data_IF_808909070244
#
_entry.id   IF_808909070244
#
_cell.length_a   1.000
_cell.length_b   1.000
_cell.length_c   1.000
_cell.angle_alpha   90.00
_cell.angle_beta   90.00
_cell.angle_gamma   90.00
#
_symmetry.space_group_name_H-M   'P 1'
#
loop_
_entity.id
_entity.type
_entity.pdbx_description
1 polymer ?
#
# COMPACT_ATOMS: atom_id res chain seq x y z
N UNK A 1 36.02 -36.52 -15.92
CA UNK A 1 35.05 -36.10 -16.12
C UNK A 1 34.03 -35.42 -15.44
N UNK A 2 34.21 -33.92 -15.77
CA UNK A 2 33.54 -33.20 -14.90
C UNK A 2 32.13 -33.00 -15.03
N UNK A 3 31.13 -32.69 -14.55
CA UNK A 3 29.86 -32.06 -14.88
C UNK A 3 29.68 -31.42 -13.96
N UNK A 4 29.35 -30.30 -14.26
CA UNK A 4 29.75 -28.99 -13.71
C UNK A 4 27.56 -29.11 -13.61
N UNK A 5 27.46 -28.74 -12.39
CA UNK A 5 25.73 -27.92 -12.13
C UNK A 5 26.09 -26.64 -11.98
N UNK A 6 25.33 -26.05 -12.46
CA UNK A 6 25.40 -24.59 -12.76
C UNK A 6 23.72 -24.56 -11.90
N UNK A 7 23.69 -24.81 -10.84
CA UNK A 7 22.31 -24.75 -10.37
C UNK A 7 22.26 -22.80 -10.08
N UNK A 8 21.37 -22.27 -10.95
CA UNK A 8 21.02 -21.21 -11.41
C UNK A 8 19.77 -21.17 -10.25
N UNK A 9 20.39 -21.00 -8.96
CA UNK A 9 19.06 -20.55 -7.93
C UNK A 9 19.54 -19.13 -7.88
N UNK A 10 18.36 -18.31 -8.59
CA UNK A 10 18.14 -17.37 -7.94
C UNK A 10 17.36 -17.25 -6.55
N UNK A 11 17.89 -17.52 -5.60
CA UNK A 11 17.55 -17.64 -4.52
C UNK A 11 17.40 -16.10 -4.34
N UNK A 12 16.08 -15.37 -4.48
CA UNK A 12 15.78 -13.98 -4.09
C UNK A 12 15.83 -13.73 -2.97
N UNK A 13 17.20 -13.64 -1.66
CA UNK A 13 16.87 -13.51 -0.22
C UNK A 13 16.52 -12.08 -0.02
N UNK A 14 14.71 -12.99 0.40
CA UNK A 14 14.10 -11.91 1.09
C UNK A 14 14.62 -11.38 2.46
N UNK A 15 15.66 -10.30 2.57
CA UNK A 15 16.09 -9.62 3.95
C UNK A 15 14.68 -9.17 4.69
N UNK A 16 14.26 -10.10 5.61
CA UNK A 16 13.30 -9.86 6.17
C UNK A 16 14.19 -9.07 7.71
N UNK A 17 14.42 -8.35 7.45
CA UNK A 17 15.23 -7.21 8.94
C UNK A 17 14.33 -7.23 9.95
N UNK A 18 13.96 -7.59 10.76
CA UNK A 18 13.81 -7.55 11.89
C UNK A 18 14.62 -6.61 13.03
N UNK A 19 14.12 -5.54 12.86
CA UNK A 19 14.47 -4.37 13.66
C UNK A 19 14.04 -4.26 14.96
N UNK A 20 14.47 -4.61 15.72
CA UNK A 20 13.76 -4.58 17.25
C UNK A 20 13.98 -2.71 17.33
N UNK A 21 13.48 -1.91 16.78
CA UNK A 21 13.23 -0.61 16.76
C UNK A 21 11.63 -0.66 16.74
N UNK A 22 10.92 0.61 17.51
CA UNK A 22 9.83 0.68 17.60
C UNK A 22 9.32 1.15 15.99
N UNK A 23 9.70 0.35 15.09
CA UNK A 23 9.09 0.53 13.53
C UNK A 23 7.15 0.80 13.43
N UNK A 24 7.18 1.68 12.84
CA UNK A 24 5.59 1.72 12.55
C UNK A 24 5.10 0.58 11.54
N UNK A 25 5.85 -0.55 11.26
CA UNK A 25 5.46 -1.79 10.63
C UNK A 25 6.52 -2.83 10.71
N UNK A 26 5.85 -3.94 10.48
CA UNK A 26 6.36 -5.24 10.65
C UNK A 26 7.28 -5.83 9.55
N UNK A 27 7.23 -5.67 8.40
CA UNK A 27 7.65 -6.13 7.99
C UNK A 27 7.67 -4.78 6.22
N UNK A 28 8.84 -4.86 5.33
CA UNK A 28 8.87 -4.78 4.13
C UNK A 28 9.14 -5.20 3.33
N UNK A 29 8.11 -5.92 1.97
CA UNK A 29 8.50 -6.32 0.59
C UNK A 29 8.26 -5.35 -0.57
N UNK A 30 9.26 -5.50 -1.48
CA UNK A 30 9.33 -4.89 -2.58
C UNK A 30 9.38 -3.61 -2.35
N UNK A 31 9.72 -2.67 -1.17
CA UNK A 31 9.75 -1.53 -0.86
C UNK A 31 8.64 -0.95 -0.44
N UNK A 32 7.37 -1.37 -0.17
CA UNK A 32 6.06 -1.67 0.63
C UNK A 32 5.94 -2.10 2.02
N UNK A 33 5.98 -1.30 3.28
CA UNK A 33 5.76 -1.59 4.59
C UNK A 33 4.23 -2.30 4.63
N UNK A 34 4.19 -3.31 5.66
CA UNK A 34 3.01 -3.89 5.98
C UNK A 34 3.62 -3.68 7.68
N UNK A 35 1.93 -4.10 8.10
CA UNK A 35 1.43 -4.28 9.60
C UNK A 35 0.81 -5.84 9.20
N UNK A 36 0.88 -7.15 10.22
CA UNK A 36 0.49 -8.64 10.07
C UNK A 36 -0.02 -8.88 11.50
N UNK A 37 -1.22 -8.34 11.73
CA UNK A 37 -1.87 -8.28 13.00
C UNK A 37 -2.58 -9.30 13.35
N UNK A 38 -2.47 -10.07 12.62
CA UNK A 38 -3.26 -11.84 12.70
C UNK A 38 -2.74 -12.38 11.62
N UNK A 39 -2.71 -13.92 11.70
CA UNK A 39 -2.47 -14.29 10.71
C UNK A 39 -2.67 -14.14 9.41
N UNK A 40 -2.21 -14.75 8.12
CA UNK A 40 -2.44 -14.49 6.99
C UNK A 40 -3.65 -12.98 6.33
N UNK A 41 -3.36 -11.85 7.36
CA UNK A 41 -3.61 -10.83 6.94
C UNK A 41 -2.79 -9.52 6.99
N UNK A 42 -2.28 -8.97 5.66
CA UNK A 42 -1.47 -7.95 5.93
C UNK A 42 -2.10 -6.69 5.74
N UNK A 43 -1.40 -5.54 6.04
CA UNK A 43 -1.92 -3.92 5.93
C UNK A 43 -0.79 -3.18 5.09
N UNK A 44 -0.99 -2.39 4.26
CA UNK A 44 -0.41 -1.40 4.18
C UNK A 44 -0.44 -0.59 4.99
N UNK A 45 1.05 -0.03 5.52
CA UNK A 45 1.46 1.30 6.09
C UNK A 45 2.13 1.93 5.82
N UNK A 46 2.62 3.11 6.85
CA UNK A 46 3.76 4.14 6.55
C UNK A 46 4.74 3.40 7.44
N UNK A 47 6.11 3.49 6.13
CA UNK A 47 7.09 3.01 7.05
C UNK A 47 8.68 3.94 6.91
N UNK A 48 9.65 3.23 7.02
CA UNK A 48 11.22 4.94 7.31
C UNK A 48 10.51 5.62 6.34
N UNK A 49 10.67 5.18 5.14
CA UNK A 49 11.10 6.30 4.12
C UNK A 49 9.74 6.60 3.22
N UNK A 50 9.73 8.02 2.89
CA UNK A 50 8.23 8.21 2.25
C UNK A 50 8.21 7.26 0.68
N UNK A 51 6.97 6.85 0.42
CA UNK A 51 6.64 6.32 -1.05
C UNK A 51 6.79 7.91 -1.71
N UNK A 52 7.61 6.79 -3.04
CA UNK A 52 7.44 7.92 -4.28
C UNK A 52 7.61 6.72 -5.97
N UNK A 53 7.02 7.67 -6.92
CA UNK A 53 6.71 6.76 -8.40
C UNK A 53 5.56 6.23 -8.21
N UNK A 54 5.55 5.51 -9.11
CA UNK A 54 4.47 4.23 -9.14
C UNK A 54 4.53 3.54 -8.07
N UNK A 55 3.26 3.04 -7.46
CA UNK A 55 3.53 1.58 -6.70
C UNK A 55 2.16 1.19 -6.96
N UNK A 56 2.52 -0.35 -6.75
CA UNK A 56 1.35 -1.59 -7.63
C UNK A 56 1.31 -2.30 -5.95
N UNK A 57 0.50 -1.78 -5.19
CA UNK A 57 0.20 -2.95 -3.59
C UNK A 57 -0.23 -4.30 -4.48
N UNK A 58 0.21 -5.60 -4.15
CA UNK A 58 -0.38 -6.86 -4.54
C UNK A 58 -1.21 -7.23 -3.98
N UNK A 59 -1.70 -8.33 -4.29
CA UNK A 59 -3.15 -8.73 -3.76
C UNK A 59 -2.17 -9.78 -1.93
N UNK A 60 -1.36 -10.32 -2.29
CA UNK A 60 -1.01 -10.86 -1.17
C UNK A 60 0.69 -10.87 -1.10
N UNK A 61 1.33 -11.22 0.32
CA UNK A 61 2.79 -11.37 0.03
C UNK A 61 2.75 -12.36 0.69
N UNK A 62 4.56 -12.93 0.90
CA UNK A 62 5.09 -13.85 1.77
C UNK A 62 6.31 -13.59 2.30
N UNK A 63 6.07 -13.88 3.72
CA UNK A 63 6.99 -13.16 5.04
C UNK A 63 7.33 -14.73 5.04
N UNK A 64 8.15 -15.41 5.19
CA UNK A 64 8.78 -17.15 5.14
C UNK A 64 8.17 -17.75 4.74
N UNK A 65 7.68 -19.01 5.35
CA UNK A 65 6.27 -19.46 4.22
C UNK A 65 5.09 -19.34 4.11
N UNK A 66 4.79 -18.31 4.86
CA UNK A 66 3.70 -18.14 4.86
C UNK A 66 3.18 -16.55 4.25
N UNK A 67 1.79 -16.98 3.47
CA UNK A 67 1.01 -16.25 2.40
C UNK A 67 -0.19 -15.43 3.54
N UNK A 68 0.48 -13.92 3.32
CA UNK A 68 -0.46 -12.70 3.91
C UNK A 68 -1.19 -12.47 2.45
N UNK A 69 -2.61 -12.39 3.07
CA UNK A 69 -3.42 -11.41 1.74
C UNK A 69 -3.81 -10.17 2.18
N UNK A 70 -3.16 -8.73 1.51
CA UNK A 70 -3.35 -7.26 1.60
C UNK A 70 -5.05 -7.08 1.74
N UNK A 71 -4.87 -6.47 2.97
CA UNK A 71 -7.09 -6.23 2.91
C UNK A 71 -7.04 -5.04 3.19
N UNK A 72 -6.08 -4.02 3.65
CA UNK A 72 -6.46 -2.86 3.78
C UNK A 72 -5.36 -1.70 3.84
N UNK A 73 -5.62 -0.67 3.41
CA UNK A 73 -4.16 0.40 3.68
C UNK A 73 -4.89 1.28 5.09
N UNK A 74 -3.75 1.19 5.57
CA UNK A 74 -4.15 2.08 7.08
C UNK A 74 -3.75 3.31 7.13
N UNK A 75 -4.52 3.72 7.95
CA UNK A 75 -4.60 5.56 8.21
C UNK A 75 -3.35 5.96 8.04
N UNK A 76 -3.19 7.30 7.29
CA UNK A 76 -1.73 8.01 6.95
C UNK A 76 -0.68 6.79 6.28
N UNK A 77 -1.01 5.87 5.61
CA UNK A 77 0.04 5.05 4.70
C UNK A 77 0.47 5.37 4.42
N UNK A 78 0.48 6.79 3.55
CA UNK A 78 0.89 7.14 2.26
C UNK A 78 1.14 8.71 2.78
N UNK A 79 0.60 9.56 3.82
CA UNK A 79 0.73 10.90 4.40
C UNK A 79 2.06 11.76 4.03
N UNK A 80 2.09 13.07 3.43
CA UNK A 80 3.20 13.42 2.54
C UNK A 80 3.89 12.51 1.82
N UNK A 81 3.29 11.80 1.38
CA UNK A 81 4.20 11.76 -0.22
C UNK A 81 4.23 12.17 -1.38
N UNK A 82 4.71 13.03 -1.52
CA UNK A 82 5.05 13.57 -2.24
C UNK A 82 5.04 13.37 -3.43
N UNK A 83 6.40 12.87 -3.86
CA UNK A 83 6.90 11.90 -4.80
C UNK A 83 5.66 10.94 -5.38
N UNK A 84 5.06 10.28 -4.97
CA UNK A 84 4.17 9.10 -5.00
C UNK A 84 2.76 9.82 -6.85
N UNK A 85 3.21 9.08 -7.53
CA UNK A 85 2.73 9.29 -8.73
C UNK A 85 1.22 8.49 -9.17
N UNK A 86 1.45 7.13 -8.68
CA UNK A 86 0.18 6.64 -9.11
C UNK A 86 0.34 4.97 -8.04
N UNK A 87 -1.12 4.81 -7.92
CA UNK A 87 -0.90 3.74 -6.62
C UNK A 87 -2.17 2.92 -7.56
N UNK A 88 -1.73 1.68 -7.35
CA UNK A 88 -2.67 0.48 -8.08
C UNK A 88 -3.11 0.03 -6.65
N UNK A 89 -4.47 -0.49 -6.69
CA UNK A 89 -5.29 -1.15 -5.20
C UNK A 89 -5.55 -2.47 -5.69
N UNK A 90 -4.88 -3.39 -5.14
CA UNK A 90 -6.21 -4.64 -5.69
C UNK A 90 -7.35 -5.11 -5.17
N UNK A 91 -7.85 -6.28 -6.32
CA UNK A 91 -9.08 -6.32 -5.62
C UNK A 91 -9.49 -7.24 -3.77
N UNK A 92 -7.99 -7.21 -3.28
CA UNK A 92 -8.11 -7.88 -1.84
C UNK A 92 -8.16 -6.84 -1.23
N UNK A 93 -8.44 -5.04 -1.04
CA UNK A 93 -8.41 -4.47 -0.26
C UNK A 93 -9.61 -4.39 0.24
N UNK A 94 -9.91 -3.68 1.26
CA UNK A 94 -11.42 -3.73 1.47
C UNK A 94 -11.72 -2.11 1.95
N UNK A 95 -11.06 -1.26 2.83
CA UNK A 95 -10.93 -0.44 2.82
C UNK A 95 -9.80 0.43 2.69
N UNK A 96 -9.97 1.70 2.52
CA UNK A 96 -8.80 3.17 2.82
C UNK A 96 -9.00 4.06 3.81
N UNK A 97 -7.89 3.90 4.86
CA UNK A 97 -8.06 4.42 5.81
C UNK A 97 -7.96 6.18 5.98
N UNK A 98 -8.56 6.36 7.21
CA UNK A 98 -8.37 8.19 7.25
C UNK A 98 -6.92 8.45 7.06
N UNK A 99 -6.72 9.79 6.13
CA UNK A 99 -5.90 10.22 6.03
C UNK A 99 -4.91 9.20 4.99
N UNK A 100 -5.07 8.15 4.13
CA UNK A 100 -4.29 7.25 4.21
C UNK A 100 -3.12 8.12 2.63
N UNK A 101 -3.66 8.87 2.06
CA UNK A 101 -2.72 9.94 0.91
C UNK A 101 -3.47 11.21 1.02
N UNK A 102 -3.19 11.50 2.21
CA UNK A 102 -3.23 12.89 2.75
C UNK A 102 -1.71 14.09 2.30
N UNK A 103 -1.98 14.98 1.62
CA UNK A 103 -0.88 15.54 0.77
C UNK A 103 0.08 14.75 0.06
N UNK A 104 -0.51 13.62 -0.86
CA UNK A 104 0.00 13.22 -2.06
C UNK A 104 0.25 14.48 -3.39
N UNK A 105 1.05 15.05 -3.59
CA UNK A 105 0.70 16.60 -4.07
C UNK A 105 0.75 16.02 -5.62
N UNK A 106 1.50 15.09 -6.10
CA UNK A 106 1.89 14.32 -7.47
C UNK A 106 1.07 13.30 -7.71
N UNK A 107 0.10 13.13 -6.88
CA UNK A 107 -0.82 11.80 -7.17
C UNK A 107 -1.70 11.94 -8.23
N UNK A 108 -1.22 11.63 -9.62
CA UNK A 108 -2.09 12.20 -10.58
C UNK A 108 -3.39 11.06 -11.37
N UNK A 109 -3.24 9.70 -10.36
CA UNK A 109 -4.14 8.30 -10.53
C UNK A 109 -4.11 7.16 -9.68
N UNK A 110 -5.33 6.90 -9.17
CA UNK A 110 -5.48 5.91 -8.50
C UNK A 110 -6.53 5.05 -9.20
N UNK A 111 -6.47 3.40 -8.71
CA UNK A 111 -7.34 2.89 -9.25
C UNK A 111 -7.88 2.04 -7.85
N UNK A 112 -9.27 2.45 -7.80
CA UNK A 112 -10.10 1.89 -6.47
C UNK A 112 -10.98 1.15 -7.19
N UNK A 113 -10.55 -0.14 -6.77
CA UNK A 113 -11.10 -1.54 -7.02
C UNK A 113 -12.33 -1.70 -6.45
N UNK A 114 -13.51 -3.09 -7.08
CA UNK A 114 -14.75 -3.09 -6.42
C UNK A 114 -15.05 -3.65 -5.46
N UNK A 115 -13.84 -4.34 -4.85
CA UNK A 115 -13.82 -4.95 -3.07
C UNK A 115 -13.78 -3.58 -2.17
N UNK A 116 -13.59 -2.27 -2.37
CA UNK A 116 -13.45 -1.60 -1.09
C UNK A 116 -14.61 -0.68 -1.23
N UNK A 117 -14.96 -0.53 0.04
CA UNK A 117 -16.56 -0.20 0.78
C UNK A 117 -16.59 0.57 1.75
N UNK A 118 -15.22 1.25 1.77
CA UNK A 118 -14.86 3.10 3.12
C UNK A 118 -14.22 3.32 2.14
N UNK A 119 -13.57 4.82 2.38
CA UNK A 119 -12.85 5.44 2.11
C UNK A 119 -12.80 6.44 3.73
N UNK A 120 -11.81 6.66 3.80
CA UNK A 120 -11.49 7.20 5.54
C UNK A 120 -11.57 8.94 5.34
N UNK A 121 -11.65 9.64 6.32
CA UNK A 121 -12.02 11.03 6.13
C UNK A 121 -9.95 11.28 5.92
N UNK A 122 -10.52 12.41 5.11
CA UNK A 122 -9.40 13.88 4.75
C UNK A 122 -8.26 12.28 3.42
N UNK A 123 -9.02 11.26 3.12
CA UNK A 123 -8.35 9.91 2.60
C UNK A 123 -7.36 10.55 1.61
N UNK A 124 -7.68 11.26 0.43
CA UNK A 124 -6.88 11.95 -0.30
C UNK A 124 -7.48 13.74 -0.80
N UNK A 125 -7.49 13.98 0.79
CA UNK A 125 -7.37 15.62 0.60
C UNK A 125 -5.59 16.09 0.15
N UNK A 126 -5.64 17.29 -0.59
CA UNK A 126 -4.78 17.88 -0.78
C UNK A 126 -4.21 16.90 -1.81
N UNK A 127 -4.53 15.98 -2.55
CA UNK A 127 -3.86 15.44 -3.66
C UNK A 127 -4.21 16.30 -5.08
N UNK A 128 -3.82 17.32 -5.36
CA UNK A 128 -3.53 18.72 -6.07
C UNK A 128 -3.19 18.07 -7.32
N UNK A 129 -2.80 16.96 -7.92
CA UNK A 129 -2.50 16.46 -9.31
C UNK A 129 -3.87 15.69 -9.20
N UNK A 130 -4.58 15.13 -8.73
CA UNK A 130 -5.17 14.22 -8.71
C UNK A 130 -6.84 14.81 -9.52
N UNK A 131 -6.67 14.99 -10.92
CA UNK A 131 -8.13 15.35 -11.22
C UNK A 131 -9.13 14.62 -11.87
N UNK A 132 -8.91 13.59 -11.62
CA UNK A 132 -10.16 12.66 -11.26
C UNK A 132 -9.71 10.84 -11.05
N UNK A 133 -11.00 10.67 -10.10
CA UNK A 133 -11.23 9.68 -9.95
C UNK A 133 -12.38 9.32 -9.60
N UNK A 134 -12.66 7.52 -9.87
CA UNK A 134 -13.35 6.84 -10.29
C UNK A 134 -13.97 6.06 -8.72
N UNK A 135 -15.11 6.31 -8.70
CA UNK A 135 -15.63 5.64 -7.02
C UNK A 135 -16.77 4.39 -7.60
N UNK A 136 -16.02 3.26 -7.16
CA UNK A 136 -16.93 2.31 -7.27
C UNK A 136 -18.25 2.12 -6.96
N UNK A 137 -19.34 1.74 -7.31
CA UNK A 137 -20.57 1.23 -6.27
C UNK A 137 -20.23 0.45 -5.22
N UNK A 138 -19.76 -0.21 -5.06
CA UNK A 138 -18.76 -0.95 -3.80
C UNK A 138 -18.87 0.02 -2.45
N UNK A 139 -18.65 1.14 -2.59
CA UNK A 139 -18.27 2.08 -1.66
C UNK A 139 -19.81 2.67 -0.83
N UNK A 140 -19.89 2.32 0.03
CA UNK A 140 -20.83 2.87 1.07
C UNK A 140 -20.54 3.76 1.79
N UNK A 141 -19.86 4.14 2.00
CA UNK A 141 -19.06 4.99 3.01
C UNK A 141 -17.76 6.12 3.00
N UNK A 142 -17.72 7.31 2.27
CA UNK A 142 -17.16 8.37 2.05
C UNK A 142 -16.39 9.33 3.39
N UNK A 143 -15.65 9.54 3.82
CA UNK A 143 -15.43 10.07 5.32
C UNK A 143 -15.53 11.67 4.56
N UNK A 144 -15.19 12.43 5.90
CA UNK A 144 -15.00 13.90 5.86
C UNK A 144 -13.94 14.20 5.14
N UNK A 145 -14.52 15.38 4.25
CA UNK A 145 -13.12 16.01 3.45
C UNK A 145 -12.09 15.00 2.95
N UNK A 146 -12.55 13.65 2.19
CA UNK A 146 -11.83 12.51 1.54
C UNK A 146 -11.61 13.17 0.58
N UNK A 147 -11.87 14.01 -0.30
CA UNK A 147 -11.05 14.60 -1.78
C UNK A 147 -11.23 16.29 -1.57
N UNK A 148 -10.80 16.68 -0.11
CA UNK A 148 -10.68 18.10 0.14
C UNK A 148 -9.72 18.71 -0.83
N UNK A 149 -9.93 20.02 -1.50
CA UNK A 149 -8.41 20.54 -2.39
C UNK A 149 -7.81 19.42 -3.74
N UNK A 150 -8.50 18.68 -3.75
CA UNK A 150 -8.25 17.72 -5.15
C UNK A 150 -8.78 18.44 -6.72
N UNK A 151 -7.89 19.34 -7.16
CA UNK A 151 -8.31 20.06 -8.93
C UNK A 151 -8.27 19.14 -10.15
#
# INVERSE_FOLDING_TARGET
MNKRFTALMTTLILSVLFSISASAYDVEVDGIYYLTPKKNVAIVTKGDKAYSGDINIPSSIKVNESEYTVRDIEGSAFTNCSGLTSVTIPNSVTSIGEAAFLDCHSLTSVTIPNSVTSIGNSAFSNCRSLTSITIPNSVTSIGHEAFYDCI
#
